data_IF_727913729184
#
_entry.id   IF_727913729184
#
_cell.length_a   1.000
_cell.length_b   1.000
_cell.length_c   1.000
_cell.angle_alpha   90.00
_cell.angle_beta   90.00
_cell.angle_gamma   90.00
#
_symmetry.space_group_name_H-M   'P 1'
#
loop_
_entity.id
_entity.type
_entity.pdbx_description
1 polymer ?
#
# COMPACT_ATOMS: atom_id res chain seq x y z
N UNK A 1 -5.00 -18.21 -10.59
CA UNK A 1 -5.51 -17.24 -11.86
C UNK A 1 -5.67 -16.27 -11.93
N UNK A 2 -7.23 -16.21 -10.86
CA UNK A 2 -7.81 -15.03 -10.90
C UNK A 2 -6.97 -13.68 -9.88
N UNK A 3 -5.40 -13.73 -9.55
CA UNK A 3 -5.16 -12.84 -8.90
C UNK A 3 -4.06 -12.30 -9.96
N UNK A 4 -3.55 -13.36 -11.33
CA UNK A 4 -2.97 -12.69 -12.61
C UNK A 4 -3.66 -11.92 -13.36
N UNK A 5 -4.91 -12.15 -13.49
CA UNK A 5 -5.85 -11.29 -14.36
C UNK A 5 -5.90 -10.23 -14.13
N UNK A 6 -6.21 -10.01 -12.49
CA UNK A 6 -6.25 -8.80 -12.00
C UNK A 6 -4.89 -7.32 -12.29
N UNK A 7 -3.86 -8.36 -12.32
CA UNK A 7 -2.39 -7.75 -12.51
C UNK A 7 -2.62 -7.01 -14.19
N UNK A 8 -3.00 -7.94 -14.94
CA UNK A 8 -3.25 -7.75 -16.26
C UNK A 8 -4.58 -6.80 -16.80
N UNK A 9 -5.35 -6.32 -15.74
CA UNK A 9 -6.56 -5.59 -16.22
C UNK A 9 -6.10 -4.43 -16.16
N UNK A 10 -6.70 -3.39 -16.79
CA UNK A 10 -6.64 -1.67 -16.77
C UNK A 10 -6.85 -1.33 -15.60
N UNK A 11 -6.56 0.17 -14.53
CA UNK A 11 -6.36 0.31 -13.08
C UNK A 11 -7.87 0.54 -13.05
N UNK A 12 -8.61 1.33 -13.96
CA UNK A 12 -10.06 1.32 -14.26
C UNK A 12 -10.88 0.76 -13.96
N UNK A 13 -10.60 -1.01 -14.22
CA UNK A 13 -11.48 -1.96 -13.89
C UNK A 13 -11.31 -2.87 -12.76
N UNK A 14 -10.40 -2.19 -12.05
CA UNK A 14 -10.03 -2.54 -10.48
C UNK A 14 -11.24 -1.72 -9.50
N UNK A 15 -12.59 -2.57 -8.82
CA UNK A 15 -13.21 -2.00 -7.82
C UNK A 15 -12.00 -1.63 -6.46
N UNK A 16 -11.91 -0.65 -6.46
CA UNK A 16 -11.24 0.02 -5.05
C UNK A 16 -12.36 -0.08 -4.04
N UNK A 17 -11.67 -0.88 -2.73
CA UNK A 17 -12.88 -0.41 -1.51
C UNK A 17 -12.12 0.92 -0.69
N UNK A 18 -11.01 1.90 -0.82
CA UNK A 18 -10.83 2.79 -0.46
C UNK A 18 -10.18 3.59 -1.65
N UNK A 19 -9.90 4.85 -1.74
CA UNK A 19 -9.32 6.26 -2.68
C UNK A 19 -8.30 6.57 -1.85
N UNK A 20 -7.27 6.87 -2.13
CA UNK A 20 -6.23 7.71 -1.09
C UNK A 20 -5.92 8.69 -2.11
N UNK A 21 -5.48 9.66 -1.40
CA UNK A 21 -5.36 11.37 -2.41
C UNK A 21 -4.37 12.49 -1.29
N UNK A 22 -2.84 12.59 -1.44
CA UNK A 22 -1.99 13.90 -1.34
C UNK A 22 -2.99 14.68 -1.04
N UNK A 23 -3.34 15.05 -2.09
CA UNK A 23 -4.26 16.34 -2.67
C UNK A 23 -5.46 16.33 -1.68
N UNK A 24 -6.19 15.23 -1.02
CA UNK A 24 -7.68 15.54 0.06
C UNK A 24 -8.89 14.69 -1.00
N UNK A 25 -8.66 14.71 -2.15
CA UNK A 25 -9.70 14.08 -3.29
C UNK A 25 -9.82 12.53 -2.76
N UNK A 26 -9.33 12.35 -1.66
CA UNK A 26 -9.88 10.55 -1.36
C UNK A 26 -9.53 10.59 0.20
N UNK A 27 -9.79 9.23 0.26
CA UNK A 27 -10.84 8.94 2.17
C UNK A 27 -9.46 9.23 3.13
N UNK A 28 -8.00 9.04 2.94
CA UNK A 28 -6.98 9.33 3.34
C UNK A 28 -6.16 9.80 2.74
N UNK A 29 -4.41 9.90 3.28
CA UNK A 29 -3.64 10.90 3.00
C UNK A 29 -2.45 9.92 2.89
N UNK A 30 -2.58 9.06 3.64
CA UNK A 30 -1.12 8.38 3.97
C UNK A 30 -1.87 7.20 3.69
N UNK A 31 -0.65 6.28 3.31
CA UNK A 31 -0.69 4.74 2.87
C UNK A 31 -1.07 3.83 4.05
N UNK A 32 -0.11 4.38 5.25
CA UNK A 32 -0.50 3.72 6.23
C UNK A 32 -2.08 3.68 6.90
N UNK A 33 -2.61 4.91 7.36
CA UNK A 33 -3.89 4.91 7.31
C UNK A 33 -4.61 4.04 6.71
N UNK A 34 -4.98 4.19 5.31
CA UNK A 34 -5.35 3.21 4.14
C UNK A 34 -5.22 1.64 4.91
N UNK A 35 -3.91 0.96 5.44
CA UNK A 35 -4.14 -0.18 5.39
C UNK A 35 -4.64 -0.29 6.76
N UNK A 36 -3.98 0.16 7.96
CA UNK A 36 -4.82 0.08 9.18
C UNK A 36 -6.70 0.37 8.93
N UNK A 37 -7.33 0.96 7.89
CA UNK A 37 -8.70 0.90 7.34
C UNK A 37 -9.18 -0.90 7.09
N UNK A 38 -8.12 -1.32 6.50
CA UNK A 38 -8.66 -2.96 5.83
C UNK A 38 -9.00 -3.83 7.42
N UNK A 39 -10.02 -4.71 7.13
CA UNK A 39 -10.68 -5.35 8.24
C UNK A 39 -9.48 -6.49 8.54
N UNK A 40 -9.17 -6.94 9.94
CA UNK A 40 -8.24 -8.20 10.61
C UNK A 40 -9.17 -9.07 9.89
N UNK A 41 -7.94 -10.05 9.71
CA UNK A 41 -7.88 -11.46 8.27
C UNK A 41 -8.94 -10.96 7.39
N UNK A 42 -9.01 -10.42 7.04
CA UNK A 42 -10.18 -10.19 5.82
C UNK A 42 -9.92 -11.55 5.03
N UNK A 43 -11.44 -12.57 4.52
CA UNK A 43 -11.48 -13.67 3.64
C UNK A 43 -11.06 -12.86 2.26
N UNK A 44 -11.63 -11.67 1.88
CA UNK A 44 -11.75 -11.04 0.48
C UNK A 44 -10.39 -10.04 0.28
N UNK A 45 -10.20 -9.92 -0.48
CA UNK A 45 -9.14 -8.75 -0.96
C UNK A 45 -9.94 -7.18 -0.38
N UNK A 46 -8.80 -6.71 0.24
CA UNK A 46 -9.11 -5.01 0.11
C UNK A 46 -8.26 -4.12 -0.74
N UNK A 47 -8.95 -3.63 -1.55
CA UNK A 47 -8.04 -2.66 -2.75
C UNK A 47 -7.95 -1.49 -2.36
N UNK A 48 -6.62 -1.46 -2.10
CA UNK A 48 -6.42 0.71 -1.74
C UNK A 48 -5.83 0.87 -3.20
N UNK A 49 -6.49 1.90 -3.46
CA UNK A 49 -6.61 3.18 -4.64
C UNK A 49 -5.45 4.02 -4.20
N UNK A 50 -4.38 4.48 -4.78
CA UNK A 50 -3.34 5.94 -4.19
C UNK A 50 -3.29 5.99 -5.97
N UNK A 51 -3.58 7.08 -6.01
CA UNK A 51 -3.55 8.25 -7.04
C UNK A 51 -2.35 8.65 -6.79
N UNK A 52 -1.83 9.52 -8.02
CA UNK A 52 -0.46 10.00 -7.83
C UNK A 52 -0.31 11.22 -7.32
N UNK A 53 1.24 10.99 -7.53
CA UNK A 53 1.84 11.85 -6.28
C UNK A 53 3.01 11.01 -5.46
N UNK A 54 3.92 11.56 -4.98
CA UNK A 54 5.12 11.12 -3.87
C UNK A 54 4.81 10.98 -2.47
N UNK A 55 4.36 9.81 -2.34
CA UNK A 55 4.47 9.75 -0.74
C UNK A 55 5.59 9.21 0.17
N UNK A 56 6.17 9.97 1.05
CA UNK A 56 6.94 10.04 1.51
C UNK A 56 7.00 9.22 3.34
N UNK A 57 7.15 7.85 3.16
CA UNK A 57 6.78 7.12 4.42
C UNK A 57 7.26 6.16 4.70
N UNK A 58 6.96 5.67 5.69
CA UNK A 58 7.35 4.10 5.66
C UNK A 58 5.66 3.26 6.40
N UNK A 59 5.71 2.17 5.05
CA UNK A 59 4.51 1.48 5.58
C UNK A 59 4.49 0.11 5.61
N UNK A 60 3.89 -0.09 7.15
CA UNK A 60 3.75 -1.35 7.87
C UNK A 60 2.58 -1.82 7.21
N UNK A 61 2.38 -3.20 6.99
CA UNK A 61 1.65 -4.27 6.59
C UNK A 61 0.86 -4.89 7.70
N UNK A 62 0.66 -4.72 8.86
CA UNK A 62 0.73 -6.06 10.00
C UNK A 62 0.12 -7.21 9.34
N UNK A 63 0.50 -8.65 10.16
CA UNK A 63 -0.01 -9.60 9.94
C UNK A 63 -1.23 -10.32 9.44
N UNK A 64 -2.09 -9.28 11.12
CA UNK A 64 -3.30 -9.29 10.52
C UNK A 64 -4.26 -8.92 9.28
N UNK A 65 -3.62 -8.25 9.00
CA UNK A 65 -3.84 -7.29 7.52
C UNK A 65 -3.75 -8.02 6.07
N UNK A 66 -4.57 -9.23 6.22
CA UNK A 66 -4.69 -10.47 4.95
C UNK A 66 -5.06 -9.61 4.06
N UNK A 67 -4.60 -9.73 2.59
CA UNK A 67 -5.61 -10.00 1.13
C UNK A 67 -5.47 -8.44 0.72
N UNK A 68 -4.27 -7.63 1.46
CA UNK A 68 -4.15 -5.77 0.61
C UNK A 68 -3.74 -6.17 -0.55
N UNK A 69 -4.57 -5.58 -1.17
CA UNK A 69 -4.09 -4.77 -2.89
C UNK A 69 -3.53 -3.32 -3.06
N UNK A 70 -2.48 -2.90 -3.41
CA UNK A 70 -2.44 -1.51 -3.47
C UNK A 70 -2.54 -1.34 -5.11
N UNK A 71 -2.95 -0.60 -5.21
CA UNK A 71 -2.93 -0.16 -6.88
C UNK A 71 -2.50 1.53 -7.27
N UNK A 72 -1.84 1.69 -7.87
CA UNK A 72 -1.51 3.16 -8.42
C UNK A 72 -2.06 3.51 -9.69
N UNK A 73 -2.03 5.16 -9.75
CA UNK A 73 -2.40 5.34 -11.18
C UNK A 73 -1.34 5.24 -12.37
N UNK A 74 -0.31 4.58 -11.30
CA UNK A 74 0.61 3.94 -12.59
C UNK A 74 2.00 3.88 -11.93
N UNK A 75 3.42 2.89 -12.55
CA UNK A 75 4.23 2.80 -11.55
C UNK A 75 5.32 4.32 -11.92
N UNK A 76 5.29 5.09 -12.48
CA UNK A 76 5.87 6.58 -12.85
C UNK A 76 5.34 8.02 -12.06
N UNK A 77 3.33 7.64 -11.58
CA UNK A 77 2.84 8.35 -11.41
C UNK A 77 2.99 8.37 -9.47
N UNK A 78 2.66 7.53 -9.51
CA UNK A 78 2.67 6.77 -8.14
C UNK A 78 3.77 6.11 -7.19
N UNK A 79 4.47 7.29 -6.70
CA UNK A 79 5.72 6.59 -5.61
C UNK A 79 5.54 6.52 -4.92
N UNK A 80 5.67 5.19 -3.79
CA UNK A 80 6.03 5.43 -2.09
C UNK A 80 7.78 5.68 -1.97
N UNK A 81 8.27 6.58 -1.23
CA UNK A 81 9.38 6.21 -0.71
C UNK A 81 10.08 6.88 0.47
N UNK A 82 11.56 6.27 0.92
CA UNK A 82 11.58 5.96 2.03
C UNK A 82 13.11 5.97 2.25
N UNK A 83 14.27 6.43 3.13
CA UNK A 83 15.50 6.40 2.48
C UNK A 83 16.11 5.68 4.09
N UNK A 84 15.38 4.47 4.77
CA UNK A 84 15.97 4.01 5.53
C UNK A 84 17.14 2.78 5.57
N UNK A 85 18.24 3.14 6.02
CA UNK A 85 19.34 2.19 5.18
C UNK A 85 20.00 1.65 6.54
N UNK A 86 20.80 0.70 6.10
CA UNK A 86 21.96 0.71 7.52
C UNK A 86 23.43 1.16 8.21
N UNK A 87 23.79 2.23 7.17
CA UNK A 87 24.55 2.91 7.63
C UNK A 87 24.20 4.21 8.87
N UNK A 88 22.80 4.42 8.00
CA UNK A 88 21.75 5.44 9.09
C UNK A 88 21.55 4.62 10.53
N UNK A 89 22.05 3.06 10.84
CA UNK A 89 21.21 2.57 12.27
C UNK A 89 20.10 1.53 11.35
N UNK A 90 19.52 1.65 10.77
CA UNK A 90 18.66 0.66 10.26
C UNK A 90 18.69 -0.98 10.33
N UNK A 91 17.91 -1.87 10.52
CA UNK A 91 18.50 -2.99 9.58
C UNK A 91 17.93 -3.67 8.59
N UNK A 92 18.99 -4.44 7.82
CA UNK A 92 18.13 -4.31 6.39
C UNK A 92 16.79 -5.40 6.10
N UNK A 93 16.37 -5.63 7.84
CA UNK A 93 14.78 -6.08 7.30
C UNK A 93 13.76 -4.77 7.55
N UNK A 94 14.42 -3.87 8.86
CA UNK A 94 13.64 -2.80 9.10
C UNK A 94 13.90 -1.73 7.85
N UNK A 95 14.56 -1.63 6.98
CA UNK A 95 15.32 -0.45 6.46
C UNK A 95 14.11 -0.55 4.89
N UNK A 96 12.79 -1.57 5.18
CA UNK A 96 12.38 -1.49 3.55
C UNK A 96 10.77 -0.51 3.41
N UNK A 97 10.78 0.60 2.41
CA UNK A 97 10.13 1.07 2.66
C UNK A 97 8.34 0.75 3.06
N UNK A 98 8.06 -0.07 2.23
CA UNK A 98 6.73 -0.78 2.37
C UNK A 98 7.13 -2.62 2.68
N UNK A 99 6.99 -3.05 3.89
CA UNK A 99 6.84 -3.74 4.19
C UNK A 99 5.88 -4.83 4.94
N UNK A 100 5.94 -6.15 4.84
CA UNK A 100 4.90 -6.92 5.88
C UNK A 100 5.52 -7.42 7.18
N UNK A 101 5.29 -7.24 8.01
CA UNK A 101 5.50 -7.12 9.78
C UNK A 101 5.12 -8.07 10.29
N UNK A 102 5.61 -8.84 11.57
CA UNK A 102 4.87 -9.42 12.46
C UNK A 102 5.57 -8.56 13.79
N UNK A 103 4.50 -7.83 13.78
CA UNK A 103 4.62 -7.28 15.37
C UNK A 103 3.90 -8.43 16.21
N UNK A 104 4.98 -8.56 17.36
CA UNK A 104 4.97 -9.63 18.62
C UNK A 104 4.26 -8.51 19.73
#
# INVERSE_FOLDING_TARGET
MKDRRLLESSVGAITANVVMAKDGSGKFKTVAEAVVSAPDNGNTRYTIYVKKGTYQEHVEIGKKKKNVMLVGDGMDATVITGSLNVVDGSTTFNSATVGTYLIT
#
